data_IF_288586761765
#
_entry.id   IF_288586761765
#
_cell.length_a   1.000
_cell.length_b   1.000
_cell.length_c   1.000
_cell.angle_alpha   90.00
_cell.angle_beta   90.00
_cell.angle_gamma   90.00
#
_symmetry.space_group_name_H-M   'P 1'
#
loop_
_entity.id
_entity.type
_entity.pdbx_description
1 polymer ?
#
# COMPACT_ATOMS: atom_id res chain seq x y z
N UNK A 1 11.26 33.29 -20.81
CA UNK A 1 9.86 32.23 -20.94
C UNK A 1 10.21 30.80 -20.26
N UNK A 2 10.08 30.12 -19.35
CA UNK A 2 10.10 29.04 -18.65
C UNK A 2 9.46 28.74 -20.09
N UNK A 3 9.78 26.80 -20.67
CA UNK A 3 9.08 25.84 -21.15
C UNK A 3 8.69 24.97 -20.50
N UNK A 4 8.72 24.88 -18.89
CA UNK A 4 8.67 23.76 -18.06
C UNK A 4 7.63 24.79 -17.09
N UNK A 5 6.29 23.95 -17.04
CA UNK A 5 5.14 24.53 -16.17
C UNK A 5 5.85 24.70 -15.01
N UNK A 6 6.51 23.62 -14.19
CA UNK A 6 7.16 24.15 -12.93
C UNK A 6 7.57 25.32 -12.59
N UNK A 7 8.22 25.70 -13.81
CA UNK A 7 9.29 27.30 -13.85
C UNK A 7 8.01 28.04 -13.99
N UNK A 8 6.82 27.95 -14.39
CA UNK A 8 6.35 29.27 -14.39
C UNK A 8 5.54 29.34 -13.27
N UNK A 9 5.67 28.84 -12.13
CA UNK A 9 5.34 29.18 -10.90
C UNK A 9 5.68 29.89 -10.03
N UNK A 10 7.28 30.09 -10.30
CA UNK A 10 8.35 30.88 -9.50
C UNK A 10 8.92 32.35 -10.60
N UNK A 11 7.89 32.89 -12.19
CA UNK A 11 8.13 33.39 -13.05
C UNK A 11 6.90 34.20 -11.87
N UNK A 12 7.48 35.22 -11.60
CA UNK A 12 6.70 36.19 -11.10
C UNK A 12 7.46 37.84 -10.95
N UNK A 13 6.65 38.79 -11.21
CA UNK A 13 6.98 40.44 -11.57
C UNK A 13 6.71 41.09 -9.98
N UNK A 14 7.77 42.22 -9.97
CA UNK A 14 7.47 43.12 -8.90
C UNK A 14 6.63 44.67 -8.95
N UNK A 15 6.55 44.90 -8.32
CA UNK A 15 5.54 46.61 -8.68
C UNK A 15 6.31 47.63 -9.72
N UNK A 16 7.59 47.01 -9.94
CA UNK A 16 8.10 48.16 -11.00
C UNK A 16 8.51 47.43 -12.26
N UNK A 17 7.74 46.07 -12.54
CA UNK A 17 7.38 45.21 -13.73
C UNK A 17 8.81 44.07 -13.89
N UNK A 18 9.73 44.05 -13.32
CA UNK A 18 11.00 43.57 -13.03
C UNK A 18 10.63 41.96 -12.89
N UNK A 19 11.04 40.95 -13.46
CA UNK A 19 10.85 39.61 -13.46
C UNK A 19 11.54 39.23 -12.16
N UNK A 20 10.87 38.23 -11.58
CA UNK A 20 12.06 37.92 -10.36
C UNK A 20 11.54 36.56 -10.34
N UNK A 21 12.11 35.31 -9.94
CA UNK A 21 12.13 34.24 -9.58
C UNK A 21 12.05 34.13 -7.96
N UNK A 22 10.56 33.65 -7.62
CA UNK A 22 10.25 33.70 -6.38
C UNK A 22 10.57 32.44 -5.45
N UNK A 23 10.98 32.05 -4.39
CA UNK A 23 11.46 31.09 -3.62
C UNK A 23 9.83 30.10 -3.58
N UNK A 24 10.37 28.77 -3.59
CA UNK A 24 8.87 28.12 -2.98
C UNK A 24 8.79 28.03 -1.79
N UNK A 25 7.78 28.68 -0.36
CA UNK A 25 7.75 28.59 0.66
C UNK A 25 8.21 26.49 1.22
N UNK A 26 8.74 26.88 2.29
CA UNK A 26 8.97 25.45 2.66
C UNK A 26 7.28 24.89 2.97
N UNK A 27 7.66 23.46 2.92
CA UNK A 27 6.28 22.30 3.40
C UNK A 27 6.54 21.67 3.57
N UNK A 28 6.76 20.39 2.67
CA UNK A 28 7.19 18.94 3.68
C UNK A 28 8.06 18.61 4.71
N UNK A 29 9.36 19.76 4.85
CA UNK A 29 10.24 19.33 5.84
C UNK A 29 9.73 20.34 7.07
N UNK A 30 8.74 21.19 7.25
CA UNK A 30 8.22 21.84 8.32
C UNK A 30 6.70 21.62 8.66
N UNK A 31 5.87 21.08 7.87
CA UNK A 31 4.91 20.48 8.31
C UNK A 31 4.84 19.28 9.44
N UNK A 32 3.67 19.02 10.73
CA UNK A 32 3.97 18.73 11.71
C UNK A 32 3.18 17.09 11.04
N UNK A 33 3.90 16.04 10.86
CA UNK A 33 3.55 14.78 10.31
C UNK A 33 2.73 14.34 11.35
N UNK A 34 1.22 13.76 10.91
CA UNK A 34 0.16 12.99 11.49
C UNK A 34 -0.14 12.04 11.12
N UNK A 35 -0.81 11.08 11.96
CA UNK A 35 -1.63 9.03 11.31
C UNK A 35 -1.84 9.14 10.42
N UNK A 36 -3.09 10.63 9.97
CA UNK A 36 -4.16 10.48 8.94
C UNK A 36 -3.23 10.73 7.52
N UNK A 37 -2.17 11.59 7.52
CA UNK A 37 -1.58 11.63 6.36
C UNK A 37 -0.88 10.44 6.25
N UNK A 38 0.10 10.14 7.26
CA UNK A 38 0.57 8.91 6.80
C UNK A 38 -0.30 7.24 6.48
N UNK A 39 -1.50 7.69 6.67
CA UNK A 39 -2.40 6.38 6.23
C UNK A 39 -2.75 6.78 4.87
N UNK A 40 -3.23 8.50 4.09
CA UNK A 40 -3.35 8.42 3.22
C UNK A 40 -1.88 8.20 2.31
N UNK A 41 -1.08 8.22 2.45
CA UNK A 41 0.45 7.96 1.94
C UNK A 41 0.33 6.50 1.51
N UNK A 42 0.09 5.40 2.56
CA UNK A 42 0.44 3.88 2.99
C UNK A 42 -1.23 3.77 2.03
N UNK A 43 -1.72 4.20 2.02
CA UNK A 43 -3.51 3.74 1.26
C UNK A 43 -2.74 4.05 -0.46
N UNK A 44 -1.97 4.85 -0.61
CA UNK A 44 -1.52 5.06 -2.26
C UNK A 44 -0.61 3.89 -3.08
N UNK A 45 0.56 4.22 -1.10
CA UNK A 45 1.47 2.50 -1.79
C UNK A 45 0.85 1.46 -1.68
N UNK A 46 -0.07 1.15 -0.98
CA UNK A 46 -0.69 -0.39 -0.67
C UNK A 46 -1.34 -0.65 -1.94
N UNK A 47 -2.17 0.16 -2.41
CA UNK A 47 -2.48 0.38 -3.87
C UNK A 47 -2.32 0.00 -5.09
N UNK A 48 -0.64 0.45 -4.68
CA UNK A 48 0.03 0.10 -6.19
C UNK A 48 0.45 -0.78 -5.65
N UNK A 49 1.25 -1.55 -4.88
CA UNK A 49 2.09 -2.38 -4.15
C UNK A 49 0.49 -4.15 -4.57
N UNK A 50 -0.50 -3.98 -4.28
CA UNK A 50 -1.76 -4.69 -4.70
C UNK A 50 -2.17 -4.74 -5.94
N UNK A 51 -1.89 -3.67 -6.70
CA UNK A 51 -2.25 -3.57 -8.05
C UNK A 51 -0.48 -4.27 -8.88
N UNK A 52 0.53 -4.34 -8.23
CA UNK A 52 1.87 -5.15 -8.99
C UNK A 52 1.23 -6.60 -8.62
N UNK A 53 0.99 -6.96 -7.37
CA UNK A 53 0.90 -7.79 -6.81
C UNK A 53 0.03 -9.48 -7.18
N UNK A 54 -1.40 -8.45 -7.77
CA UNK A 54 -2.42 -8.80 -8.70
C UNK A 54 -1.91 -9.45 -10.11
N UNK A 55 -1.19 -8.56 -10.27
CA UNK A 55 -0.36 -8.60 -11.74
C UNK A 55 0.69 -9.96 -11.81
N UNK A 56 1.55 -9.76 -10.82
CA UNK A 56 2.40 -11.27 -10.45
C UNK A 56 1.06 -12.42 -10.28
N UNK A 57 0.18 -12.32 -9.64
CA UNK A 57 -0.59 -13.72 -9.38
C UNK A 57 -1.03 -13.94 -10.71
N UNK A 58 -1.44 -13.44 -11.50
CA UNK A 58 -2.10 -13.51 -12.68
C UNK A 58 -1.10 -14.32 -13.65
N UNK A 59 0.12 -14.13 -13.33
CA UNK A 59 1.74 -14.51 -13.87
C UNK A 59 1.81 -16.02 -13.49
N UNK A 60 1.17 -15.92 -12.18
CA UNK A 60 2.01 -17.21 -11.77
C UNK A 60 0.34 -18.53 -12.05
N UNK A 61 -1.07 -17.83 -12.01
CA UNK A 61 -1.89 -18.77 -12.83
C UNK A 61 -1.46 -19.18 -14.38
N UNK A 62 -1.10 -18.19 -14.69
CA UNK A 62 -0.64 -18.30 -16.32
C UNK A 62 0.15 -20.06 -16.43
N UNK A 63 1.22 -19.94 -15.60
CA UNK A 63 2.20 -20.85 -15.27
C UNK A 63 1.76 -21.92 -14.88
N UNK A 64 0.53 -22.23 -14.35
CA UNK A 64 0.04 -23.14 -13.55
C UNK A 64 -0.61 -24.01 -14.92
N UNK A 65 -1.35 -22.83 -16.15
CA UNK A 65 -1.51 -23.15 -17.44
C UNK A 65 -1.15 -24.39 -17.92
N UNK A 66 0.12 -23.64 -18.03
CA UNK A 66 1.28 -23.69 -19.04
C UNK A 66 2.24 -24.93 -18.08
N UNK A 67 1.47 -26.10 -17.69
CA UNK A 67 2.08 -27.38 -17.55
C UNK A 67 3.70 -27.50 -16.51
N UNK A 68 3.12 -28.29 -15.93
CA UNK A 68 4.25 -29.07 -14.55
C UNK A 68 5.65 -27.86 -14.20
N UNK A 69 6.70 -27.96 -15.75
CA UNK A 69 7.64 -27.67 -16.09
C UNK A 69 7.54 -26.27 -15.44
N UNK A 70 6.52 -25.65 -16.22
CA UNK A 70 6.75 -24.09 -16.07
C UNK A 70 6.10 -23.53 -14.33
N UNK A 71 5.08 -23.98 -14.34
CA UNK A 71 4.69 -24.11 -12.55
C UNK A 71 5.70 -24.37 -11.76
N UNK A 72 6.47 -25.19 -11.98
CA UNK A 72 7.54 -25.51 -11.32
C UNK A 72 8.60 -24.76 -10.74
N UNK A 73 8.73 -23.85 -11.58
CA UNK A 73 9.66 -22.78 -11.78
C UNK A 73 9.11 -21.62 -10.83
N UNK A 74 7.89 -21.36 -11.08
CA UNK A 74 7.17 -20.32 -10.21
C UNK A 74 6.91 -20.79 -8.87
N UNK A 75 6.93 -21.62 -8.62
CA UNK A 75 6.70 -22.50 -7.66
C UNK A 75 8.37 -22.12 -6.60
N UNK A 76 9.10 -22.40 -7.33
CA UNK A 76 10.19 -21.72 -6.71
C UNK A 76 10.60 -21.03 -6.59
N UNK A 77 10.24 -20.02 -7.30
CA UNK A 77 10.46 -18.69 -6.53
C UNK A 77 9.56 -17.98 -5.42
N UNK A 78 8.09 -18.46 -5.42
CA UNK A 78 7.27 -18.02 -4.38
C UNK A 78 7.71 -19.31 -2.99
N UNK A 79 7.94 -20.40 -2.82
CA UNK A 79 8.62 -21.13 -1.59
C UNK A 79 9.98 -20.24 -1.10
N UNK A 80 10.74 -19.49 -1.73
CA UNK A 80 11.85 -18.85 -1.23
C UNK A 80 11.99 -17.71 0.19
N UNK A 81 12.34 -18.16 0.80
CA UNK A 81 12.17 -17.27 1.98
C UNK A 81 11.42 -15.81 1.85
N UNK A 82 12.36 -15.22 0.33
CA UNK A 82 11.96 -13.79 -0.03
C UNK A 82 10.69 -13.67 -0.49
N UNK A 83 10.50 -15.22 -1.47
CA UNK A 83 9.15 -15.09 -2.05
C UNK A 83 8.03 -14.92 -1.16
N UNK A 84 8.21 -15.86 0.31
CA UNK A 84 7.20 -15.96 1.09
C UNK A 84 6.53 -14.73 1.83
N UNK A 85 8.02 -13.69 1.99
CA UNK A 85 8.12 -12.53 2.39
C UNK A 85 7.55 -11.35 1.60
N UNK A 86 7.72 -11.49 0.19
CA UNK A 86 6.72 -10.68 -0.33
C UNK A 86 5.48 -10.70 -0.36
N UNK A 87 4.99 -12.49 -0.23
CA UNK A 87 3.62 -12.77 -0.21
C UNK A 87 2.79 -12.11 0.89
N UNK A 88 3.79 -12.28 1.97
CA UNK A 88 2.73 -12.13 3.25
C UNK A 88 2.42 -10.42 3.21
N UNK A 89 3.69 -9.85 2.97
CA UNK A 89 3.72 -8.52 2.71
C UNK A 89 3.04 -7.72 1.87
N UNK A 90 2.67 -8.37 0.68
CA UNK A 90 1.40 -8.30 -0.32
C UNK A 90 0.13 -8.75 0.00
N UNK A 91 -0.07 -9.50 1.29
CA UNK A 91 -1.25 -9.95 1.60
C UNK A 91 -1.52 -8.37 2.78
N UNK A 92 -0.45 -8.38 3.33
CA UNK A 92 -0.61 -7.09 4.37
C UNK A 92 -1.18 -6.06 3.54
N UNK A 93 -0.71 -5.62 2.64
CA UNK A 93 -0.62 -4.45 2.05
C UNK A 93 -2.23 -4.50 1.18
N UNK A 94 -2.57 -5.59 1.08
CA UNK A 94 -4.23 -5.61 0.33
C UNK A 94 -5.23 -5.63 1.45
N UNK A 95 -4.85 -6.05 2.74
CA UNK A 95 -5.67 -6.11 3.44
C UNK A 95 -5.85 -4.79 4.04
N UNK A 96 -4.98 -3.86 4.31
CA UNK A 96 -5.20 -2.74 4.56
C UNK A 96 -5.29 -1.61 3.58
N UNK A 97 -5.32 -1.79 2.32
CA UNK A 97 -5.56 -1.31 1.04
C UNK A 97 -7.41 -1.21 1.18
N UNK A 98 -7.92 -2.83 1.75
CA UNK A 98 -9.11 -2.64 1.66
C UNK A 98 -9.94 -2.00 2.32
N UNK A 99 -8.74 -2.16 4.05
CA UNK A 99 -9.66 -1.54 5.33
C UNK A 99 -9.82 -0.11 5.28
N UNK A 100 -8.69 0.73 4.40
CA UNK A 100 -8.36 2.09 4.52
C UNK A 100 -9.52 2.52 3.10
N UNK A 101 -9.80 1.78 2.10
CA UNK A 101 -10.62 2.07 0.84
C UNK A 101 -12.09 2.06 1.21
N UNK A 102 -12.49 1.10 2.04
CA UNK A 102 -13.86 1.08 3.19
C UNK A 102 -14.12 2.46 3.98
N UNK A 103 -12.82 3.01 4.91
CA UNK A 103 -13.17 4.64 5.02
C UNK A 103 -13.05 5.35 4.56
N UNK A 104 -12.38 5.51 3.47
CA UNK A 104 -12.70 6.15 2.27
C UNK A 104 -13.80 6.45 1.57
N UNK A 105 -14.47 5.27 1.49
CA UNK A 105 -15.93 5.31 0.99
C UNK A 105 -16.97 5.86 1.94
N UNK A 106 -16.45 5.64 3.12
CA UNK A 106 -17.59 6.06 4.19
C UNK A 106 -17.37 7.54 4.20
N UNK A 107 -16.45 8.44 4.01
CA UNK A 107 -16.34 10.16 3.90
C UNK A 107 -17.03 10.35 2.42
N UNK A 108 -16.81 9.13 1.39
CA UNK A 108 -17.07 9.71 0.28
C UNK A 108 -18.36 9.75 0.07
N UNK A 109 -19.34 9.39 1.06
CA UNK A 109 -20.57 9.15 1.36
C UNK A 109 -21.42 10.30 2.37
N UNK A 110 -19.85 11.60 2.59
CA UNK A 110 -20.33 12.77 3.25
C UNK A 110 -20.61 11.85 4.97
N UNK A 111 -20.10 11.07 5.05
CA UNK A 111 -19.86 10.69 7.44
C UNK A 111 -18.45 11.15 7.44
N UNK A 112 -17.92 11.29 9.32
CA UNK A 112 -17.19 11.30 9.43
C UNK A 112 -15.62 12.33 9.29
N UNK A 113 -16.07 13.30 9.07
CA UNK A 113 -15.45 14.57 8.84
C UNK A 113 -15.06 15.48 9.83
N UNK A 114 -15.33 15.17 11.00
CA UNK A 114 -15.07 16.03 12.22
C UNK A 114 -13.52 15.39 12.50
N UNK A 115 -12.43 16.28 13.26
CA UNK A 115 -11.07 16.29 13.15
C UNK A 115 -11.13 14.84 14.06
N UNK A 116 -12.20 14.59 15.43
CA UNK A 116 -11.96 13.80 16.24
C UNK A 116 -12.37 12.67 15.64
N UNK A 117 -13.37 12.32 14.74
CA UNK A 117 -13.52 10.71 13.86
C UNK A 117 -12.66 10.71 12.88
N UNK A 118 -11.89 11.56 12.29
CA UNK A 118 -10.65 10.97 10.93
C UNK A 118 -10.08 10.65 12.23
N UNK A 119 -9.42 11.26 13.44
CA UNK A 119 -7.99 10.64 14.35
C UNK A 119 -8.55 9.09 14.50
N UNK A 120 -10.38 9.40 15.33
CA UNK A 120 -10.26 7.93 15.85
C UNK A 120 -10.35 6.92 14.30
N UNK A 121 -10.96 7.21 13.00
CA UNK A 121 -10.52 5.80 12.15
C UNK A 121 -9.49 6.21 11.53
N UNK A 122 -8.02 6.49 12.07
CA UNK A 122 -7.13 6.33 11.63
C UNK A 122 -6.37 4.87 12.52
N UNK A 123 -6.93 5.35 14.02
CA UNK A 123 -6.86 4.09 15.14
C UNK A 123 -7.38 2.89 14.61
N UNK A 124 -8.55 2.84 14.23
CA UNK A 124 -9.68 2.05 13.77
C UNK A 124 -8.83 1.18 12.52
N UNK A 125 -8.39 2.01 11.67
CA UNK A 125 -7.68 1.34 10.79
C UNK A 125 -6.91 0.64 10.89
N UNK A 126 -5.76 1.32 11.35
CA UNK A 126 -4.30 0.18 12.14
C UNK A 126 -4.70 -0.97 13.16
N UNK A 127 -5.62 -0.77 14.13
CA UNK A 127 -6.31 -1.71 14.38
C UNK A 127 -6.63 -3.10 14.03
N UNK A 128 -7.79 -2.52 12.76
CA UNK A 128 -8.34 -3.92 12.06
C UNK A 128 -7.44 -4.09 10.99
N UNK A 129 -6.81 -3.24 10.08
CA UNK A 129 -5.19 -3.86 9.65
C UNK A 129 -4.09 -5.16 10.31
N UNK A 130 -4.01 -4.47 11.31
CA UNK A 130 -3.19 -5.90 12.12
C UNK A 130 -4.20 -6.93 12.71
N UNK A 131 -5.03 -6.89 13.38
CA UNK A 131 -6.07 -7.68 13.94
C UNK A 131 -6.34 -9.11 12.45
N UNK A 132 -6.57 -8.50 11.38
CA UNK A 132 -6.85 -9.02 9.95
C UNK A 132 -5.76 -9.92 9.55
N UNK A 133 -4.92 -9.17 9.54
CA UNK A 133 -3.34 -9.59 8.59
C UNK A 133 -2.81 -10.39 9.67
N UNK A 134 -2.90 -10.26 11.14
CA UNK A 134 -2.73 -11.02 12.13
C UNK A 134 -2.79 -12.57 12.09
N UNK A 135 -4.47 -12.80 12.17
CA UNK A 135 -5.18 -13.78 11.83
C UNK A 135 -5.16 -14.62 10.62
N UNK A 136 -4.99 -13.74 9.51
CA UNK A 136 -4.48 -14.45 8.06
C UNK A 136 -3.62 -15.10 8.28
N UNK A 137 -2.77 -14.39 8.83
CA UNK A 137 -0.68 -14.85 8.64
C UNK A 137 -0.49 -15.94 9.55
N UNK A 138 -1.29 -16.13 11.35
CA UNK A 138 -1.50 -16.90 12.11
C UNK A 138 -2.30 -18.25 11.25
N UNK A 139 -3.33 -18.43 10.46
CA UNK A 139 -3.75 -19.19 9.89
C UNK A 139 -2.75 -20.18 8.95
N UNK A 140 -2.47 -19.33 8.28
CA UNK A 140 -1.48 -20.00 7.31
C UNK A 140 -0.26 -20.70 7.96
N UNK A 141 0.48 -19.70 9.06
CA UNK A 141 1.36 -20.40 9.81
C UNK A 141 0.68 -21.85 10.56
N UNK A 142 -0.47 -22.24 11.16
CA UNK A 142 -1.35 -23.02 11.69
C UNK A 142 -0.78 -24.10 10.44
N UNK A 143 -1.60 -23.98 9.44
CA UNK A 143 -1.91 -24.62 8.37
C UNK A 143 -0.99 -25.43 8.08
N UNK A 144 0.32 -24.34 7.58
CA UNK A 144 2.00 -24.90 7.25
C UNK A 144 2.32 -26.17 8.18
N UNK A 145 2.35 -25.52 9.80
CA UNK A 145 2.59 -26.93 10.71
C UNK A 145 1.87 -27.84 10.43
N UNK A 146 0.69 -28.11 10.88
CA UNK A 146 -0.36 -29.20 10.78
C UNK A 146 0.09 -30.14 9.28
N UNK A 147 0.19 -29.69 8.15
CA UNK A 147 0.90 -29.92 6.52
C UNK A 147 2.42 -30.97 7.02
N UNK A 148 2.99 -29.84 7.46
CA UNK A 148 4.20 -30.57 7.61
C UNK A 148 4.21 -31.85 8.79
N UNK A 149 3.65 -31.81 9.87
CA UNK A 149 3.67 -33.07 10.72
C UNK A 149 2.51 -34.57 10.01
N UNK A 150 1.52 -34.01 9.40
CA UNK A 150 1.11 -35.03 8.56
C UNK A 150 2.01 -35.51 7.52
N UNK A 151 2.96 -35.12 6.93
CA UNK A 151 3.74 -35.48 5.70
C UNK A 151 4.76 -36.14 6.69
N UNK A 152 5.51 -35.56 8.02
CA UNK A 152 6.05 -36.46 8.51
C UNK A 152 5.78 -37.97 9.44
N UNK A 153 4.71 -38.61 9.38
CA UNK A 153 3.77 -39.35 9.83
C UNK A 153 3.47 -40.78 8.77
N UNK A 154 3.17 -40.53 7.48
CA UNK A 154 3.09 -40.95 6.76
C UNK A 154 4.12 -41.00 5.48
#
# INVERSE_FOLDING_TARGET
MSLDGREALYDGSNSDGHFLRRPMSPHLDVYRFRLSMALSILNRISGVASAVGFGLAVTWLGSLAAGSKEYGRAQRVVNNPLGKLALAGWGVATVYHFVAGIRHLIWDDGHRFEKHQINEDGRITVAVTGGLSGVLLGAVFVLSRCRRKARVQG
#
